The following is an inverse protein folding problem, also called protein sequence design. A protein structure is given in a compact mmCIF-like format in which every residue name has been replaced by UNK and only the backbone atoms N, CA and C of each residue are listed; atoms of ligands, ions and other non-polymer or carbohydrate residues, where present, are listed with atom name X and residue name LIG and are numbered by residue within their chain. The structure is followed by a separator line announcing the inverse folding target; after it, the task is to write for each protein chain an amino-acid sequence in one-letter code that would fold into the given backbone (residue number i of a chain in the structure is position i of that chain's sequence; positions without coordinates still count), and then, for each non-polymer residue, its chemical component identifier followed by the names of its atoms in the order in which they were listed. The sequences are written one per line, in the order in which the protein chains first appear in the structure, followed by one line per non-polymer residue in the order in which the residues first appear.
data_IF_739008198023
#
_entry.id   IF_739008198023
#
_cell.length_a   1.000
_cell.length_b   1.000
_cell.length_c   1.000
_cell.angle_alpha   90.00
_cell.angle_beta   90.00
_cell.angle_gamma   90.00
#
_symmetry.space_group_name_H-M   'P 1'
#
loop_
_entity.id
_entity.type
_entity.pdbx_description
1 polymer ?
#
# COMPACT_ATOMS: atom_id res chain seq x y z
N UNK A 1 42.35 15.33 -9.51
CA UNK A 1 42.11 16.42 -10.39
C UNK A 1 40.90 16.82 -9.90
N UNK A 2 40.87 18.25 -9.85
CA UNK A 2 39.71 19.11 -9.38
C UNK A 2 38.54 19.04 -10.40
N UNK A 3 37.34 18.48 -10.46
CA UNK A 3 36.57 18.41 -11.06
C UNK A 3 36.08 20.13 -11.61
N UNK A 4 36.17 20.05 -13.13
CA UNK A 4 36.00 21.67 -13.65
C UNK A 4 34.45 22.29 -13.42
N UNK A 5 35.33 23.57 -12.63
CA UNK A 5 33.78 24.47 -12.25
C UNK A 5 32.37 24.26 -12.78
N UNK A 6 32.67 23.62 -14.32
CA UNK A 6 31.37 23.66 -15.16
C UNK A 6 30.85 22.35 -14.39
N UNK A 7 31.18 21.12 -13.76
CA UNK A 7 31.02 19.65 -13.31
C UNK A 7 30.64 20.12 -12.67
N UNK A 8 31.12 20.70 -11.37
CA UNK A 8 30.14 21.15 -10.55
C UNK A 8 28.87 22.23 -9.95
N UNK A 9 28.96 22.84 -10.90
CA UNK A 9 27.92 23.97 -11.35
C UNK A 9 26.37 22.89 -11.88
N UNK A 10 27.25 22.28 -13.04
CA UNK A 10 25.98 21.21 -12.95
C UNK A 10 25.54 20.14 -12.03
N UNK A 11 26.20 19.67 -11.43
CA UNK A 11 25.80 18.92 -10.40
C UNK A 11 25.30 19.35 -9.26
N UNK A 12 25.38 20.92 -9.26
CA UNK A 12 24.92 21.71 -8.00
C UNK A 12 23.00 21.95 -8.84
N UNK A 13 22.94 22.22 -10.28
CA UNK A 13 22.24 22.46 -10.84
C UNK A 13 21.00 21.31 -11.06
N UNK A 14 21.69 20.51 -11.25
CA UNK A 14 20.77 19.08 -11.06
C UNK A 14 20.44 18.48 -9.86
N UNK A 15 21.11 18.87 -8.97
CA UNK A 15 20.13 18.58 -7.46
C UNK A 15 19.22 19.67 -7.24
N UNK A 16 19.71 21.23 -7.11
CA UNK A 16 18.35 22.12 -7.65
C UNK A 16 17.00 21.58 -8.02
N UNK A 17 17.53 21.48 -9.29
CA UNK A 17 16.35 20.56 -10.13
C UNK A 17 15.60 19.47 -9.89
N UNK A 18 16.32 18.47 -9.06
CA UNK A 18 15.95 17.26 -8.19
C UNK A 18 14.92 17.97 -7.51
N UNK A 19 15.43 18.70 -6.50
CA UNK A 19 14.70 19.34 -5.63
C UNK A 19 13.34 19.76 -5.57
N UNK A 20 13.34 21.04 -6.91
CA UNK A 20 12.34 21.52 -6.92
C UNK A 20 11.19 20.61 -7.73
N UNK A 21 11.79 19.16 -8.39
CA UNK A 21 10.61 18.30 -8.78
C UNK A 21 10.02 17.43 -7.60
N UNK A 22 10.82 17.43 -6.84
CA UNK A 22 10.09 16.75 -5.83
C UNK A 22 9.24 18.01 -4.85
N UNK A 23 9.23 19.10 -5.14
CA UNK A 23 8.40 20.15 -4.51
C UNK A 23 7.37 19.99 -5.12
N UNK A 24 7.51 20.20 -6.52
CA UNK A 24 6.32 19.96 -7.44
C UNK A 24 5.50 18.67 -7.13
N UNK A 25 5.80 17.82 -7.15
CA UNK A 25 5.24 16.37 -7.24
C UNK A 25 4.59 16.72 -5.78
N UNK A 26 5.16 17.14 -4.47
CA UNK A 26 4.64 17.41 -3.84
C UNK A 26 3.30 18.06 -3.52
N UNK A 27 3.58 19.46 -4.24
CA UNK A 27 2.19 20.64 -4.27
C UNK A 27 1.71 19.86 -5.30
N UNK A 28 1.74 19.46 -6.61
CA UNK A 28 0.79 18.65 -7.39
C UNK A 28 -0.23 17.70 -6.77
N UNK A 29 0.71 16.51 -5.71
CA UNK A 29 -0.31 15.66 -5.05
C UNK A 29 -1.52 16.26 -3.89
N UNK A 30 -1.04 17.68 -3.37
CA UNK A 30 -1.54 18.51 -2.54
C UNK A 30 -2.98 19.03 -3.29
N UNK A 31 -2.32 19.71 -4.84
CA UNK A 31 -3.51 20.14 -5.64
C UNK A 31 -4.44 19.53 -6.36
N UNK A 32 -4.31 17.91 -6.47
CA UNK A 32 -4.94 16.70 -7.03
C UNK A 32 -5.66 16.25 -6.10
N UNK A 33 -5.04 16.08 -4.82
CA UNK A 33 -6.69 16.00 -3.80
C UNK A 33 -6.59 17.50 -3.20
N UNK A 34 -6.43 18.50 -3.60
CA UNK A 34 -7.32 19.46 -3.15
C UNK A 34 -8.84 20.06 -4.65
N UNK A 35 -8.65 18.73 -5.86
CA UNK A 35 -9.58 19.58 -6.65
C UNK A 35 -10.77 17.90 -7.00
N UNK A 36 -10.50 16.79 -6.12
CA UNK A 36 -10.85 15.96 -5.94
C UNK A 36 -10.49 15.21 -7.10
N UNK A 37 -9.45 15.05 -7.78
CA UNK A 37 -9.02 13.86 -8.67
C UNK A 37 -8.48 12.59 -8.29
N UNK A 38 -9.06 12.16 -8.16
CA UNK A 38 -8.75 10.70 -7.19
C UNK A 38 -8.27 9.57 -7.53
N UNK A 39 -7.88 9.68 -9.81
CA UNK A 39 -7.29 9.15 -10.26
C UNK A 39 -5.53 9.45 -10.07
N UNK A 40 -5.41 10.75 -9.97
CA UNK A 40 -3.49 10.75 -9.82
C UNK A 40 -3.26 10.93 -8.40
N UNK A 41 -4.10 10.37 -7.15
CA UNK A 41 -3.94 10.29 -6.39
C UNK A 41 -2.97 8.77 -6.20
N UNK A 42 -4.29 8.45 -6.76
CA UNK A 42 -4.65 6.47 -6.99
C UNK A 42 -2.94 6.01 -8.02
N UNK A 43 -2.17 6.85 -8.83
CA UNK A 43 -1.58 6.62 -9.56
C UNK A 43 -0.07 6.75 -8.72
N UNK A 44 -0.07 7.70 -8.30
CA UNK A 44 1.36 8.35 -7.21
C UNK A 44 1.40 7.71 -6.52
N UNK A 45 0.37 7.77 -5.29
CA UNK A 45 0.25 7.64 -3.84
C UNK A 45 0.16 6.31 -3.52
N UNK A 46 -0.27 5.14 -4.13
CA UNK A 46 -0.30 3.92 -3.43
C UNK A 46 0.93 2.82 -3.59
N UNK A 47 1.31 3.69 -2.61
CA UNK A 47 2.53 2.29 -2.17
C UNK A 47 1.99 2.42 -0.34
N UNK A 48 1.47 1.29 -0.06
CA UNK A 48 1.48 0.90 1.28
C UNK A 48 2.21 1.14 2.60
N UNK A 49 1.94 2.08 2.74
CA UNK A 49 2.61 2.33 4.11
C UNK A 49 1.85 3.80 5.02
N UNK A 50 1.41 2.82 6.03
CA UNK A 50 0.88 4.03 7.55
C UNK A 50 1.94 4.85 7.84
N UNK A 51 2.61 5.61 7.29
CA UNK A 51 3.15 6.37 7.98
C UNK A 51 2.46 8.14 7.72
N UNK A 52 2.52 8.77 8.49
CA UNK A 52 1.74 10.16 8.71
C UNK A 52 2.58 10.79 7.84
N UNK A 53 1.82 11.55 7.29
CA UNK A 53 1.81 12.26 5.69
C UNK A 53 2.99 13.98 6.07
N UNK A 54 3.77 13.36 6.28
CA UNK A 54 4.47 14.63 6.65
C UNK A 54 5.46 15.28 5.30
N UNK A 55 5.27 16.84 5.21
CA UNK A 55 5.53 17.45 3.73
C UNK A 55 5.97 18.35 4.66
N UNK A 56 7.30 19.00 3.89
CA UNK A 56 7.94 20.02 3.91
C UNK A 56 7.97 21.47 3.04
N UNK A 57 7.48 22.03 4.10
CA UNK A 57 7.12 23.69 3.23
C UNK A 57 7.85 24.74 4.10
N UNK A 58 8.50 25.32 2.92
CA UNK A 58 9.52 26.68 3.48
C UNK A 58 10.52 25.58 4.60
N UNK A 59 10.98 24.67 4.16
CA UNK A 59 11.91 23.24 5.32
C UNK A 59 11.23 23.63 6.78
N UNK A 60 10.24 23.93 6.46
CA UNK A 60 9.50 23.38 7.96
C UNK A 60 8.67 22.30 7.55
N UNK A 61 9.12 20.97 9.00
CA UNK A 61 8.10 20.03 8.58
C UNK A 61 6.46 20.53 9.01
N UNK A 62 5.47 20.23 7.86
CA UNK A 62 4.19 20.22 8.47
C UNK A 62 3.37 19.01 8.37
N UNK A 63 2.95 18.42 9.83
CA UNK A 63 2.16 17.26 9.67
C UNK A 63 0.72 17.64 9.44
N UNK A 64 0.15 16.78 9.22
CA UNK A 64 -1.35 17.22 8.49
C UNK A 64 -1.89 15.65 9.31
N UNK A 65 -3.21 16.18 9.31
CA UNK A 65 -4.18 15.21 10.46
C UNK A 65 -5.75 14.93 9.75
N UNK A 66 -5.16 13.23 9.77
CA UNK A 66 -6.61 13.21 8.73
C UNK A 66 -7.71 12.58 9.96
N UNK A 67 -8.62 13.47 9.87
CA UNK A 67 -9.92 13.19 10.72
C UNK A 67 -11.51 13.04 9.79
N UNK A 68 -11.31 11.66 9.71
CA UNK A 68 -12.88 11.31 8.94
C UNK A 68 -12.96 12.34 7.54
N UNK A 69 -11.44 11.44 6.96
CA UNK A 69 -11.83 12.06 5.55
C UNK A 69 -11.06 13.30 5.06
N UNK A 70 -11.22 14.30 6.34
CA UNK A 70 -10.88 15.59 6.16
C UNK A 70 -9.64 15.61 6.73
N UNK A 71 -8.36 16.75 5.81
CA UNK A 71 -7.45 17.12 6.24
C UNK A 71 -7.37 18.42 7.33
N UNK A 72 -6.39 18.06 8.02
CA UNK A 72 -6.26 19.59 9.17
C UNK A 72 -4.78 19.42 8.89
N UNK A 73 -4.40 21.09 9.27
CA UNK A 73 -2.97 21.69 9.67
C UNK A 73 -3.53 22.39 10.70
N UNK A 74 -2.36 22.91 11.83
CA UNK A 74 -2.69 23.59 12.86
C UNK A 74 -2.24 25.06 12.72
N UNK A 75 -2.64 25.78 13.77
CA UNK A 75 -2.08 27.92 13.39
C UNK A 75 -0.50 27.86 14.19
N UNK A 76 -0.12 27.21 15.07
CA UNK A 76 1.13 27.16 15.06
C UNK A 76 2.17 26.59 13.88
N UNK A 77 2.23 25.50 13.43
CA UNK A 77 2.47 25.26 12.33
C UNK A 77 2.99 26.16 11.41
N UNK A 78 1.31 26.90 10.95
CA UNK A 78 1.50 28.31 9.69
C UNK A 78 2.30 29.11 10.26
N UNK A 79 2.48 29.19 11.65
CA UNK A 79 3.04 30.66 11.94
C UNK A 79 4.81 30.10 12.13
N UNK A 80 4.69 28.75 12.19
CA UNK A 80 6.30 28.59 12.11
C UNK A 80 7.13 28.67 10.63
N UNK A 81 6.13 28.05 9.80
CA UNK A 81 5.75 28.31 7.85
C UNK A 81 6.30 29.49 7.69
N UNK A 82 5.65 29.94 7.58
CA UNK A 82 5.82 31.69 7.21
C UNK A 82 6.52 32.71 8.48
N UNK A 83 6.99 31.75 9.29
CA UNK A 83 7.66 33.01 10.26
C UNK A 83 7.39 34.05 10.79
N UNK A 84 5.80 33.81 11.73
CA UNK A 84 4.93 35.02 12.15
C UNK A 84 4.80 34.49 13.26
N UNK A 85 4.62 35.25 14.07
CA UNK A 85 3.91 35.38 15.85
C UNK A 85 2.68 34.43 15.92
N UNK A 86 2.65 33.50 16.38
CA UNK A 86 1.55 32.64 16.57
C UNK A 86 0.13 33.56 17.74
N UNK A 87 0.67 34.56 18.04
CA UNK A 87 -0.90 35.35 18.44
C UNK A 87 -1.08 36.45 17.05
N UNK A 88 -0.33 36.92 16.46
CA UNK A 88 -0.78 37.54 15.25
C UNK A 88 -1.39 36.68 14.33
N UNK A 89 -1.21 35.02 14.49
CA UNK A 89 -1.93 34.41 13.15
C UNK A 89 -3.32 34.47 14.22
N UNK A 90 -3.42 33.83 15.49
CA UNK A 90 -4.09 33.87 16.41
C UNK A 90 -5.74 35.08 15.88
N UNK A 91 -4.90 36.42 16.15
CA UNK A 91 -5.45 37.48 16.03
C UNK A 91 -5.91 38.10 14.18
N UNK A 92 -5.36 37.68 13.36
CA UNK A 92 -5.87 37.39 12.33
C UNK A 92 -7.17 36.52 12.54
N UNK A 93 -7.18 35.21 12.82
CA UNK A 93 -8.05 34.10 12.68
C UNK A 93 -9.39 34.90 13.62
N UNK A 94 -9.42 35.49 14.61
CA UNK A 94 -10.32 36.13 15.64
C UNK A 94 -10.80 37.17 14.21
N UNK A 95 -10.38 37.93 14.01
CA UNK A 95 -10.70 39.03 12.95
C UNK A 95 -11.56 38.86 11.81
N UNK A 96 -11.56 37.65 11.63
CA UNK A 96 -12.16 37.08 10.32
C UNK A 96 -13.70 36.90 10.54
N UNK A 97 -14.44 37.33 9.96
CA UNK A 97 -16.40 37.51 9.81
C UNK A 97 -16.51 35.59 10.53
N UNK A 98 -17.41 36.18 11.55
CA UNK A 98 -18.02 34.48 11.73
C UNK A 98 -19.33 33.75 10.93
N UNK A 99 -18.68 33.09 9.97
CA UNK A 99 -19.59 32.68 8.54
C UNK A 99 -19.94 31.66 8.75
N UNK A 100 -20.77 30.79 7.56
CA UNK A 100 -21.21 30.02 6.96
C UNK A 100 -19.61 29.06 6.96
N UNK A 101 -18.49 30.28 6.07
CA UNK A 101 -17.11 29.44 5.66
C UNK A 101 -16.11 29.06 6.54
N UNK A 102 -16.08 30.46 7.65
CA UNK A 102 -15.20 30.71 8.91
C UNK A 102 -15.43 29.30 10.10
N UNK A 103 -16.73 29.12 9.92
CA UNK A 103 -16.95 27.93 11.52
C UNK A 103 -16.08 27.18 11.20
N UNK A 104 -16.79 25.99 10.30
CA UNK A 104 -16.09 24.47 9.59
C UNK A 104 -14.87 24.64 9.67
N UNK A 105 -13.62 25.95 8.84
CA UNK A 105 -12.77 25.91 8.60
C UNK A 105 -11.87 26.52 9.64
N UNK A 106 -12.21 27.02 11.01
CA UNK A 106 -11.45 27.21 11.75
C UNK A 106 -11.48 26.75 13.15
N UNK A 107 -10.87 25.54 13.64
CA UNK A 107 -11.34 24.83 14.66
C UNK A 107 -11.02 24.96 15.52
N UNK A 108 -11.64 25.62 17.10
CA UNK A 108 -10.54 26.17 18.46
C UNK A 108 -10.47 25.17 19.10
N UNK A 109 -8.88 25.06 19.58
CA UNK A 109 -7.94 23.69 20.47
C UNK A 109 -7.31 24.53 21.45
N UNK A 110 -7.32 23.42 22.07
CA UNK A 110 -6.37 23.85 23.41
C UNK A 110 -4.81 23.21 23.34
N UNK A 111 -3.56 23.76 23.58
CA UNK A 111 -2.29 23.16 23.98
C UNK A 111 -1.75 23.25 25.17
N UNK A 112 -1.23 22.31 26.23
CA UNK A 112 0.12 22.80 27.36
C UNK A 112 0.81 23.43 26.63
N UNK A 113 1.75 24.53 27.20
CA UNK A 113 2.90 24.70 26.83
C UNK A 113 3.93 24.41 27.77
N UNK A 114 5.37 24.52 28.05
CA UNK A 114 6.20 24.26 28.59
C UNK A 114 6.24 24.64 29.79
N UNK A 115 5.01 25.68 30.25
CA UNK A 115 5.14 26.11 31.85
C UNK A 115 3.87 25.93 32.20
N UNK A 116 3.26 24.52 31.30
CA UNK A 116 1.99 23.84 32.11
C UNK A 116 0.87 24.79 31.29
N UNK A 117 0.23 25.98 31.02
CA UNK A 117 -0.55 26.49 30.57
C UNK A 117 -1.28 26.21 29.47
N UNK A 118 -2.36 26.02 29.51
CA UNK A 118 -3.32 26.06 28.57
C UNK A 118 -3.42 27.52 27.23
N UNK A 119 -3.47 26.90 26.16
CA UNK A 119 -2.73 28.42 25.42
C UNK A 119 -3.97 27.61 23.89
N UNK A 120 -5.23 28.72 23.53
CA UNK A 120 -5.37 28.18 22.26
C UNK A 120 -4.71 28.19 21.07
N UNK A 121 -5.27 26.96 19.89
CA UNK A 121 -4.65 26.83 18.63
C UNK A 121 -5.86 27.10 17.86
N UNK A 122 -5.92 27.24 16.76
CA UNK A 122 -6.90 26.45 15.14
C UNK A 122 -6.31 25.35 15.16
N UNK A 123 -7.50 24.60 14.19
CA UNK A 123 -7.06 23.62 13.63
C UNK A 123 -7.51 23.93 12.27
N UNK A 124 -7.18 24.15 10.85
CA UNK A 124 -7.59 24.29 9.66
C UNK A 124 -8.00 23.30 8.70
N UNK A 125 -8.75 23.78 8.36
CA UNK A 125 -8.75 22.91 6.69
C UNK A 125 -8.18 23.49 5.62
N UNK A 126 -8.01 22.85 4.70
CA UNK A 126 -7.79 23.18 3.52
C UNK A 126 -8.27 24.61 3.21
N UNK A 127 -9.33 24.85 3.35
CA UNK A 127 -9.60 26.03 2.95
C UNK A 127 -9.64 27.43 3.89
N UNK A 128 -9.63 27.17 4.81
CA UNK A 128 -9.26 28.05 6.25
C UNK A 128 -7.93 28.15 6.38
N UNK A 129 -6.63 27.00 5.87
CA UNK A 129 -5.10 27.39 5.76
C UNK A 129 -5.17 28.73 4.54
N UNK A 130 -5.57 28.61 3.12
CA UNK A 130 -5.77 28.80 2.14
C UNK A 130 -5.81 30.25 1.67
N UNK A 131 -7.39 30.92 2.74
CA UNK A 131 -7.98 32.04 3.09
C UNK A 131 -6.90 32.68 4.48
N UNK A 132 -6.24 32.14 5.12
CA UNK A 132 -5.48 32.91 6.11
C UNK A 132 -4.03 33.30 5.16
N UNK A 133 -3.66 32.30 4.52
CA UNK A 133 -2.67 32.34 4.03
C UNK A 133 -2.17 33.75 2.54
N UNK A 134 -3.14 33.54 2.40
CA UNK A 134 -3.62 34.92 1.37
C UNK A 134 -3.74 36.12 1.79
N UNK A 135 -3.80 36.44 2.99
CA UNK A 135 -3.72 37.93 3.63
C UNK A 135 -2.69 38.00 4.26
N UNK A 136 -1.18 36.86 4.42
CA UNK A 136 -0.26 37.16 4.73
C UNK A 136 0.96 37.86 3.60
N UNK A 137 1.33 38.79 4.66
CA UNK A 137 3.04 39.30 3.85
C UNK A 137 3.79 38.61 3.82
N UNK A 138 5.16 39.06 3.13
CA UNK A 138 6.57 38.25 3.10
C UNK A 138 7.05 37.12 2.06
N UNK A 139 8.22 37.61 1.99
CA UNK A 139 8.90 36.35 1.08
C UNK A 139 8.31 35.15 1.06
N UNK A 140 8.10 34.37 1.87
CA UNK A 140 7.68 33.06 2.28
C UNK A 140 6.21 32.59 1.58
N UNK A 141 5.59 34.17 1.76
CA UNK A 141 3.93 34.11 1.69
C UNK A 141 3.87 34.90 0.32
N UNK A 142 4.66 35.37 -0.46
CA UNK A 142 4.85 35.42 -1.79
C UNK A 142 5.11 34.36 -2.33
N UNK A 143 5.82 33.81 -2.13
CA UNK A 143 6.51 32.12 -2.96
C UNK A 143 5.28 31.18 -3.03
N UNK A 144 4.55 31.50 -1.70
CA UNK A 144 3.66 29.81 -1.93
C UNK A 144 2.62 30.53 -2.65
N UNK A 145 1.70 32.18 -3.03
CA UNK A 145 0.81 32.33 -3.43
C UNK A 145 1.11 32.31 -4.71
N UNK A 146 2.79 32.46 -5.66
CA UNK A 146 3.23 32.25 -6.89
C UNK A 146 2.79 30.41 -7.34
N UNK A 147 3.21 29.36 -6.33
CA UNK A 147 3.17 28.30 -6.53
C UNK A 147 1.56 27.75 -6.58
N UNK A 148 0.95 28.44 -5.85
CA UNK A 148 -0.77 28.07 -5.89
C UNK A 148 -1.05 28.53 -7.16
N UNK A 149 -0.84 29.58 -7.47
CA UNK A 149 -1.22 30.25 -8.96
C UNK A 149 -1.11 29.50 -10.11
N UNK A 150 0.65 28.37 -10.02
CA UNK A 150 0.98 28.23 -10.86
C UNK A 150 0.21 26.85 -11.08
N UNK A 151 0.13 26.16 -9.63
CA UNK A 151 -0.50 24.42 -10.00
C UNK A 151 -2.16 24.71 -10.28
N UNK A 152 -2.80 26.19 -10.06
CA UNK A 152 -4.28 26.60 -10.31
C UNK A 152 -3.80 26.18 -12.10
N UNK A 153 -3.57 27.28 -12.38
CA UNK A 153 -2.91 27.19 -14.18
C UNK A 153 -2.71 25.83 -14.71
N UNK A 154 -1.66 24.99 -14.05
CA UNK A 154 -1.60 23.54 -14.36
C UNK A 154 -3.01 22.59 -14.10
N UNK A 155 -3.60 22.70 -13.35
CA UNK A 155 -4.95 22.02 -13.32
C UNK A 155 -5.82 22.31 -14.18
N UNK A 156 -6.38 23.76 -14.23
CA UNK A 156 -6.90 24.71 -15.60
C UNK A 156 -6.31 23.96 -16.92
N UNK A 157 -5.03 23.72 -17.06
CA UNK A 157 -4.47 23.29 -18.35
C UNK A 157 -5.03 22.06 -18.63
N UNK A 158 -4.96 21.06 -17.77
CA UNK A 158 -4.88 19.64 -17.83
C UNK A 158 -7.02 19.67 -17.99
N UNK A 159 -7.44 19.69 -17.25
CA UNK A 159 -9.27 20.27 -17.59
C UNK A 159 -9.23 20.52 -18.99
N UNK A 160 -8.86 21.51 -19.22
CA UNK A 160 -8.90 22.06 -20.77
C UNK A 160 -8.41 20.93 -22.08
N UNK A 161 -7.47 21.08 -21.47
CA UNK A 161 -7.24 20.22 -22.37
C UNK A 161 -7.71 18.33 -22.77
N UNK A 162 -8.11 17.79 -21.27
CA UNK A 162 -9.23 17.07 -21.30
C UNK A 162 -10.76 17.29 -21.46
N UNK A 163 -11.27 18.58 -21.56
CA UNK A 163 -12.10 18.77 -22.23
C UNK A 163 -11.94 19.53 -24.10
N UNK A 164 -10.67 19.97 -24.39
CA UNK A 164 -10.39 19.91 -26.16
C UNK A 164 -10.35 18.65 -26.56
N UNK A 165 -10.35 17.11 -25.85
CA UNK A 165 -10.22 16.08 -25.90
C UNK A 165 -11.43 15.91 -25.92
N UNK A 166 -12.37 16.32 -27.10
CA UNK A 166 -13.61 15.91 -27.77
C UNK A 166 -13.23 14.60 -28.07
N UNK A 167 -13.41 13.56 -27.68
CA UNK A 167 -13.50 12.14 -29.06
C UNK A 167 -14.63 12.82 -30.15
N UNK A 168 -13.93 13.51 -31.31
CA UNK A 168 -15.07 13.71 -32.41
C UNK A 168 -15.47 12.58 -33.18
N UNK A 169 -15.13 11.48 -33.07
CA UNK A 169 -16.01 10.08 -32.96
C UNK A 169 -16.28 9.09 -32.52
N UNK A 170 -17.50 8.32 -32.74
CA UNK A 170 -18.46 7.20 -31.69
C UNK A 170 -17.74 6.31 -31.63
N UNK A 171 -16.55 6.23 -32.81
CA UNK A 171 -15.44 4.95 -33.12
C UNK A 171 -14.43 5.09 -32.23
N UNK A 172 -13.78 6.33 -31.61
CA UNK A 172 -12.70 6.47 -31.02
C UNK A 172 -13.24 6.14 -29.46
N UNK A 173 -14.05 6.04 -28.55
CA UNK A 173 -14.61 5.87 -27.83
C UNK A 173 -14.47 4.04 -27.79
N UNK A 174 -15.14 3.80 -29.17
CA UNK A 174 -15.45 2.18 -29.23
C UNK A 174 -14.10 1.82 -29.46
N UNK A 175 -13.22 2.02 -29.55
CA UNK A 175 -11.94 1.50 -29.86
C UNK A 175 -11.06 1.41 -28.33
N UNK A 176 -11.20 3.00 -27.69
CA UNK A 176 -10.58 2.33 -25.89
C UNK A 176 -11.22 1.78 -24.97
N UNK A 177 -12.66 1.38 -25.34
CA UNK A 177 -13.41 0.42 -24.76
C UNK A 177 -12.74 -0.69 -25.09
N UNK A 178 -13.04 -1.31 -26.24
CA UNK A 178 -12.15 -2.53 -26.55
C UNK A 178 -11.00 -2.45 -25.93
N UNK A 179 -9.83 -1.81 -26.17
CA UNK A 179 -8.36 -1.49 -25.50
C UNK A 179 -8.58 -2.05 -23.95
N UNK A 180 -9.10 -1.51 -23.45
CA UNK A 180 -9.53 -1.48 -22.19
C UNK A 180 -10.25 -3.61 -21.57
N UNK A 181 -11.31 -3.29 -22.84
CA UNK A 181 -11.53 -4.99 -21.97
C UNK A 181 -10.75 -5.97 -22.51
N UNK A 182 -10.31 -5.78 -23.66
CA UNK A 182 -8.59 -6.57 -24.01
C UNK A 182 -7.78 -6.90 -22.57
N UNK A 183 -7.16 -5.58 -22.35
CA UNK A 183 -6.39 -6.02 -21.02
C UNK A 183 -7.41 -6.38 -20.13
N UNK A 184 -8.19 -6.57 -19.51
CA UNK A 184 -9.49 -7.09 -18.62
C UNK A 184 -9.30 -8.25 -18.77
N UNK A 185 -9.55 -8.75 -19.89
CA UNK A 185 -9.72 -10.22 -20.23
C UNK A 185 -8.19 -10.91 -20.05
N UNK A 186 -7.20 -9.92 -20.39
CA UNK A 186 -5.66 -10.78 -20.15
C UNK A 186 -5.71 -10.86 -18.51
N UNK A 187 -5.69 -9.71 -17.55
CA UNK A 187 -5.80 -9.90 -16.25
C UNK A 187 -6.73 -10.93 -15.69
N UNK A 188 -7.80 -11.11 -16.01
CA UNK A 188 -8.60 -12.29 -15.58
C UNK A 188 -7.88 -13.64 -16.06
N UNK A 189 -7.55 -13.83 -16.93
CA UNK A 189 -7.08 -15.37 -17.60
C UNK A 189 -5.76 -15.49 -16.64
N UNK A 190 -5.09 -14.33 -16.15
CA UNK A 190 -3.97 -14.50 -15.35
C UNK A 190 -3.92 -14.53 -13.92
N UNK A 191 -5.33 -14.34 -13.51
CA UNK A 191 -5.70 -14.59 -11.89
C UNK A 191 -6.15 -15.64 -12.16
N UNK A 192 -7.07 -16.53 -13.50
CA UNK A 192 -7.90 -17.42 -12.86
C UNK A 192 -6.55 -18.68 -13.04
N UNK A 193 -5.30 -18.46 -13.37
CA UNK A 193 -4.34 -19.20 -13.41
C UNK A 193 -3.61 -19.61 -12.26
N UNK A 194 -3.34 -18.29 -11.63
CA UNK A 194 -3.00 -17.76 -9.87
C UNK A 194 -3.57 -18.78 -9.13
N UNK A 195 -5.18 -18.78 -9.28
CA UNK A 195 -5.60 -19.18 -8.24
C UNK A 195 -5.86 -21.06 -8.68
N UNK A 196 -5.99 -21.48 -9.74
CA UNK A 196 -5.91 -22.69 -10.51
C UNK A 196 -4.56 -23.67 -9.02
N UNK A 197 -3.21 -22.56 -9.70
CA UNK A 197 -2.17 -22.85 -8.69
C UNK A 197 -2.24 -22.96 -7.33
N UNK A 198 -3.08 -22.09 -6.98
CA UNK A 198 -3.32 -21.62 -5.28
C UNK A 198 -4.40 -22.57 -4.84
N UNK A 199 -5.14 -23.18 -5.32
CA UNK A 199 -6.00 -24.34 -5.11
C UNK A 199 -5.61 -26.01 -4.91
N UNK A 200 -4.35 -26.16 -6.20
CA UNK A 200 -3.59 -27.74 -5.91
C UNK A 200 -2.66 -27.80 -4.67
N UNK A 201 -2.39 -25.72 -3.97
CA UNK A 201 -1.04 -26.37 -3.17
C UNK A 201 -2.42 -26.36 -1.98
N UNK A 202 -3.73 -25.63 -1.90
CA UNK A 202 -4.38 -26.02 -0.54
C UNK A 202 -4.86 -27.55 -0.32
N UNK A 203 -5.12 -28.15 -1.82
CA UNK A 203 -5.20 -29.42 -1.42
C UNK A 203 -4.53 -30.67 -1.09
N UNK A 204 -2.84 -29.86 -1.23
CA UNK A 204 -1.66 -30.74 -1.14
C UNK A 204 -1.37 -30.57 0.53
N UNK A 205 -1.64 -28.99 1.31
CA UNK A 205 -1.46 -28.67 2.34
C UNK A 205 -2.49 -29.56 3.12
N UNK A 206 -4.38 -29.52 2.97
CA UNK A 206 -4.76 -30.10 3.36
C UNK A 206 -4.89 -31.91 3.74
N UNK A 207 -4.39 -32.28 2.51
CA UNK A 207 -3.77 -33.77 2.73
C UNK A 207 -2.31 -34.18 3.89
N UNK A 208 -1.55 -33.46 3.47
CA UNK A 208 -0.58 -33.39 4.71
C UNK A 208 -1.32 -32.78 5.71
N UNK A 209 -2.27 -32.20 6.67
CA UNK A 209 -2.43 -31.85 7.63
C UNK A 209 -3.63 -32.86 8.44
N UNK A 210 -4.29 -33.54 7.15
CA UNK A 210 -5.05 -34.15 7.83
C UNK A 210 -4.45 -35.93 7.96
N UNK A 211 -3.08 -36.01 6.97
CA UNK A 211 -2.09 -37.22 7.91
C UNK A 211 -1.55 -36.91 9.08
N UNK A 212 -1.37 -35.68 9.38
CA UNK A 212 -0.55 -35.11 10.68
C UNK A 212 -1.44 -35.16 11.98
N UNK A 213 -2.56 -34.73 11.60
CA UNK A 213 -3.53 -34.88 12.79
C UNK A 213 -4.21 -36.13 13.17
N UNK A 214 -4.20 -37.24 12.00
CA UNK A 214 -5.07 -38.72 12.30
C UNK A 214 -3.77 -39.34 12.86
N UNK A 215 -2.94 -39.01 13.42
CA UNK A 215 -1.55 -40.27 14.52
C UNK A 215 -2.60 -41.24 14.27
N UNK A 216 -2.96 -41.95 12.96
CA UNK A 216 -2.62 -43.39 12.68
C UNK A 216 -1.41 -43.85 12.95
N UNK A 217 -1.67 -44.96 13.88
CA UNK A 217 -0.31 -45.47 14.11
C UNK A 217 0.27 -46.89 13.40
N UNK A 218 -0.89 -46.41 12.16
CA UNK A 218 -0.46 -47.53 10.89
C UNK A 218 -0.85 -46.22 9.31
N UNK A 219 0.41 -46.68 8.43
CA UNK A 219 0.34 -45.97 7.35
C UNK A 219 0.68 -46.62 6.25
N UNK A 220 0.51 -46.61 4.71
CA UNK A 220 0.84 -47.18 3.54
C UNK A 220 2.18 -46.70 3.52
N UNK A 221 3.04 -47.66 2.79
CA UNK A 221 4.23 -47.75 2.02
C UNK A 221 5.03 -46.37 1.63
N UNK A 222 4.10 -45.76 0.58
CA UNK A 222 4.50 -44.82 -0.03
C UNK A 222 4.03 -43.55 0.72
N UNK A 223 3.22 -43.47 1.62
CA UNK A 223 2.56 -42.56 2.81
C UNK A 223 3.80 -42.58 3.72
N UNK A 224 4.49 -43.22 4.40
CA UNK A 224 5.68 -43.81 4.89
C UNK A 224 6.57 -42.76 4.44
N UNK A 225 7.45 -43.51 3.66
CA UNK A 225 8.62 -42.87 2.62
C UNK A 225 8.42 -41.56 2.40
N UNK A 226 7.40 -40.77 2.16
CA UNK A 226 6.95 -39.20 1.95
C UNK A 226 6.97 -38.73 3.03
N UNK A 227 6.97 -38.96 3.91
CA UNK A 227 6.72 -38.51 5.25
C UNK A 227 8.44 -38.29 5.84
N UNK A 228 9.28 -39.49 5.45
CA UNK A 228 10.43 -39.56 5.98
C UNK A 228 11.53 -38.99 4.69
N UNK A 229 10.94 -37.86 3.52
CA UNK A 229 11.70 -37.43 2.88
C UNK A 229 12.73 -38.42 1.76
N UNK A 230 11.95 -39.87 1.76
CA UNK A 230 12.09 -40.90 0.85
C UNK A 230 11.83 -40.88 -0.48
N UNK A 231 12.35 -40.91 -1.50
CA UNK A 231 12.02 -40.27 -2.90
C UNK A 231 11.57 -41.98 -3.31
N UNK A 232 10.68 -41.48 -4.32
CA UNK A 232 9.78 -42.60 -4.89
C UNK A 232 10.58 -43.48 -5.46
N UNK A 233 11.36 -43.21 -6.55
CA UNK A 233 12.25 -44.16 -7.33
C UNK A 233 13.33 -44.54 -6.26
N UNK A 234 13.56 -44.45 -5.11
CA UNK A 234 14.19 -44.91 -4.27
C UNK A 234 14.47 -46.41 -3.20
N UNK A 235 13.05 -46.64 -3.43
CA UNK A 235 12.89 -47.98 -2.87
C UNK A 235 11.28 -48.58 -4.22
N UNK A 236 11.65 -49.93 -3.75
CA UNK A 236 10.89 -51.19 -4.13
C UNK A 236 9.60 -50.75 -3.85
N UNK A 237 8.02 -50.24 -3.70
CA UNK A 237 6.73 -50.20 -2.99
C UNK A 237 6.08 -51.38 -2.68
N UNK A 238 6.57 -52.36 -3.91
CA UNK A 238 5.90 -53.82 -3.60
C UNK A 238 6.45 -54.64 -2.50
N UNK A 239 8.14 -54.67 -3.19
CA UNK A 239 8.90 -55.11 -1.95
C UNK A 239 8.63 -54.62 -0.86
N UNK A 240 9.06 -53.74 -0.13
CA UNK A 240 8.60 -52.95 1.72
C UNK A 240 7.66 -53.50 1.70
N UNK A 241 6.55 -53.57 0.63
CA UNK A 241 4.74 -54.26 1.29
C UNK A 241 5.08 -55.24 1.40
N UNK A 242 5.63 -56.44 0.46
CA UNK A 242 5.53 -57.44 0.88
C UNK A 242 6.49 -58.07 2.60
N UNK A 243 7.86 -57.30 2.36
CA UNK A 243 8.55 -57.34 3.76
C UNK A 243 7.37 -56.50 5.04
N UNK A 244 6.93 -55.38 5.17
CA UNK A 244 5.66 -54.98 6.23
C UNK A 244 5.08 -55.93 6.54
N UNK A 245 4.47 -56.87 5.64
CA UNK A 245 3.63 -57.99 5.64
C UNK A 245 3.91 -58.74 6.48
N UNK A 246 5.33 -59.66 6.25
CA UNK A 246 5.74 -60.48 6.82
C UNK A 246 6.20 -59.93 8.27
N UNK A 247 6.99 -58.74 8.65
CA UNK A 247 7.06 -58.51 10.00
C UNK A 247 5.98 -58.10 10.32
N UNK A 248 4.99 -58.15 9.92
CA UNK A 248 3.38 -57.15 10.99
C UNK A 248 3.00 -58.94 11.54
N UNK A 249 3.16 -60.04 10.44
CA UNK A 249 2.74 -61.18 10.87
C UNK A 249 3.46 -61.84 12.08
N UNK A 250 5.19 -61.77 12.11
CA UNK A 250 6.07 -62.22 12.83
C UNK A 250 5.85 -61.70 14.31
N UNK A 251 5.49 -60.26 14.35
CA UNK A 251 5.22 -59.15 14.98
C UNK A 251 4.34 -59.44 16.30
N UNK A 252 3.03 -59.97 15.55
CA UNK A 252 1.25 -60.21 15.59
C UNK A 252 0.93 -58.91 15.38
N UNK A 253 1.39 -57.83 14.81
CA UNK A 253 1.14 -56.19 14.33
C UNK A 253 -0.02 -56.57 13.39
N UNK A 254 -1.05 -55.51 14.39
CA UNK A 254 -2.55 -55.40 13.31
C UNK A 254 -1.98 -54.89 11.86
N UNK A 255 -2.81 -55.49 10.60
CA UNK A 255 -3.09 -54.63 9.56
C UNK A 255 -4.24 -53.61 9.41
N UNK A 256 -4.33 -52.99 8.80
CA UNK A 256 -5.29 -51.88 7.86
C UNK A 256 -5.28 -52.21 6.28
N UNK A 257 -6.53 -51.22 5.98
CA UNK A 257 -6.09 -51.18 5.01
C UNK A 257 -7.21 -49.96 4.24
N UNK A 258 -6.56 -48.99 3.24
CA UNK A 258 -7.51 -48.12 2.75
C UNK A 258 -7.99 -48.18 1.35
N UNK A 259 -8.43 -47.48 0.92
CA UNK A 259 -9.33 -47.07 -0.64
C UNK A 259 -8.27 -45.66 -1.26
N UNK A 260 -7.14 -46.20 -2.34
CA UNK A 260 -6.57 -44.85 -3.30
C UNK A 260 -7.33 -44.72 -4.15
N UNK A 261 -7.43 -43.47 -4.59
CA UNK A 261 -8.64 -43.07 -5.78
C UNK A 261 -7.85 -43.80 -7.19
N UNK A 262 -5.97 -44.25 -7.37
CA UNK A 262 -5.10 -44.81 -8.32
C UNK A 262 -5.00 -45.78 -8.25
N UNK A 263 -4.86 -46.53 -6.74
CA UNK A 263 -4.53 -47.78 -6.73
C UNK A 263 -5.30 -49.11 -6.23
N UNK A 264 -6.63 -48.00 -5.94
CA UNK A 264 -7.46 -49.07 -5.46
C UNK A 264 -7.41 -49.59 -3.86
N UNK A 265 -7.65 -50.63 -3.03
CA UNK A 265 -7.63 -51.33 -2.01
C UNK A 265 -6.08 -51.28 -1.61
N UNK A 266 -5.42 -50.60 -0.67
CA UNK A 266 -3.75 -50.66 -0.09
C UNK A 266 -4.08 -50.76 1.45
N UNK A 267 -2.78 -51.91 1.55
CA UNK A 267 -2.56 -51.91 3.03
C UNK A 267 -2.05 -50.68 4.00
N UNK A 268 -2.51 -50.83 4.89
CA UNK A 268 -1.50 -49.56 6.19
C UNK A 268 -0.79 -51.04 7.04
N UNK A 269 0.22 -49.98 7.53
CA UNK A 269 0.51 -51.23 8.40
C UNK A 269 1.82 -49.96 9.37
N UNK A 270 1.71 -50.69 10.91
CA UNK A 270 1.86 -49.88 11.86
C UNK A 270 3.35 -48.92 11.73
N UNK A 271 3.52 -48.09 11.98
CA UNK A 271 4.90 -47.29 11.59
C UNK A 271 5.86 -47.67 12.46
N UNK A 272 6.03 -48.23 13.50
CA UNK A 272 7.19 -49.51 13.99
C UNK A 272 7.16 -50.54 13.32
N UNK A 273 6.45 -50.75 12.39
CA UNK A 273 6.90 -51.91 11.63
C UNK A 273 7.37 -50.96 10.14
N UNK A 274 7.29 -50.08 9.85
CA UNK A 274 7.32 -49.02 8.84
C UNK A 274 8.92 -48.78 9.16
N UNK A 275 9.51 -48.12 10.40
CA UNK A 275 10.55 -47.86 10.39
C UNK A 275 11.85 -49.22 10.16
N UNK A 276 11.39 -50.04 10.35
CA UNK A 276 12.10 -51.25 10.34
C UNK A 276 11.72 -51.71 8.54
N UNK A 277 11.26 -51.66 8.25
CA UNK A 277 11.38 -51.83 6.58
C UNK A 277 11.97 -50.79 6.34
N UNK A 278 11.86 -49.75 6.34
CA UNK A 278 12.48 -48.93 5.41
C UNK A 278 14.06 -48.51 5.63
#
# INVERSE_FOLDING_TARGET
MKASSIENTILYLNAINSQISEVYKKVGAVMAYLCGDEFFIKENFNKKENKMNEIIINNVEVKFEVVKDEIFTNSLQIAEVFEKRHTHVLDVIKSLPRDEFTEPNFRLSEYKDKTGRNLPFYNLTRDGFSLLVMGFTGEKAYKWKIEYIKAFNKMEAMLREKLERKPINSLEILQATINSLVEQDKKVKALEGKTSDLHKEQLKAKHNINRLLNNDSYMTIIAYANLQGINAKAYNSSAKGRLATKLSKEQGALMGAVIDPRYGKINTYDVEILKQVF
#
